data_IF_779705409621
#
_entry.id   IF_779705409621
#
_cell.length_a   1.000
_cell.length_b   1.000
_cell.length_c   1.000
_cell.angle_alpha   90.00
_cell.angle_beta   90.00
_cell.angle_gamma   90.00
#
_symmetry.space_group_name_H-M   'P 1'
#
loop_
_entity.id
_entity.type
_entity.pdbx_description
1 polymer ?
#
# COMPACT_ATOMS: atom_id res chain seq x y z
N UNK A 1 -41.29 19.45 -39.79
CA UNK A 1 -40.87 18.10 -38.62
C UNK A 1 -39.63 18.99 -37.40
N UNK A 2 -40.79 19.37 -36.74
CA UNK A 2 -39.69 20.00 -35.59
C UNK A 2 -38.89 19.30 -35.08
N UNK A 3 -37.66 18.98 -34.95
CA UNK A 3 -36.64 18.75 -33.29
C UNK A 3 -37.01 19.51 -32.72
N UNK A 4 -37.79 19.15 -31.97
CA UNK A 4 -37.61 20.48 -30.74
C UNK A 4 -36.41 19.35 -29.69
N UNK A 5 -35.38 20.55 -29.85
CA UNK A 5 -34.36 20.31 -28.92
C UNK A 5 -35.27 20.71 -27.38
N UNK A 6 -35.14 19.46 -26.73
CA UNK A 6 -35.87 19.49 -25.47
C UNK A 6 -34.43 20.40 -24.51
N UNK A 7 -34.90 21.35 -24.27
CA UNK A 7 -33.17 22.37 -23.52
C UNK A 7 -33.70 21.59 -22.12
N UNK A 8 -32.19 21.29 -21.84
CA UNK A 8 -32.51 20.80 -20.68
C UNK A 8 -32.48 21.81 -19.43
N UNK A 9 -32.48 22.83 -19.65
CA UNK A 9 -32.22 23.72 -18.70
C UNK A 9 -33.19 24.03 -19.00
N UNK A 10 -34.53 24.35 -19.50
CA UNK A 10 -36.09 24.75 -19.42
C UNK A 10 -36.80 23.50 -18.62
N UNK A 11 -36.01 21.95 -18.34
CA UNK A 11 -36.20 20.87 -17.76
C UNK A 11 -36.07 20.72 -16.25
N UNK A 12 -34.83 21.79 -15.82
CA UNK A 12 -34.72 22.03 -14.49
C UNK A 12 -35.28 23.22 -13.96
N UNK A 13 -35.98 23.93 -14.78
CA UNK A 13 -36.89 25.08 -14.21
C UNK A 13 -38.13 24.69 -14.39
N UNK A 14 -38.72 23.27 -14.75
CA UNK A 14 -39.86 22.93 -14.27
C UNK A 14 -39.58 22.14 -13.63
N UNK A 15 -38.71 21.33 -13.18
CA UNK A 15 -38.53 20.35 -11.98
C UNK A 15 -38.14 20.77 -10.65
N UNK A 16 -37.87 21.98 -10.21
CA UNK A 16 -37.79 22.92 -9.48
C UNK A 16 -36.63 22.98 -8.55
N UNK A 17 -36.27 23.82 -8.06
CA UNK A 17 -34.81 23.91 -7.02
C UNK A 17 -35.08 22.93 -5.48
N UNK A 18 -34.36 21.71 -5.52
CA UNK A 18 -34.11 20.65 -4.66
C UNK A 18 -35.32 20.20 -3.80
N UNK A 19 -36.37 19.22 -4.62
CA UNK A 19 -37.01 18.57 -4.17
C UNK A 19 -36.75 17.40 -2.85
N UNK A 20 -37.46 17.09 -2.26
CA UNK A 20 -37.17 15.95 -0.86
C UNK A 20 -36.72 14.70 -1.46
N UNK A 21 -37.15 14.03 -2.59
CA UNK A 21 -36.85 13.29 -4.07
C UNK A 21 -35.65 13.02 -4.42
N UNK A 22 -35.37 14.55 -4.86
CA UNK A 22 -33.78 14.67 -5.36
C UNK A 22 -32.49 14.83 -4.36
N UNK A 23 -32.97 15.42 -3.49
CA UNK A 23 -32.03 15.41 -2.01
C UNK A 23 -31.62 13.96 -1.30
N UNK A 24 -32.69 12.91 -1.82
CA UNK A 24 -32.65 11.60 -0.97
C UNK A 24 -32.18 10.68 -2.19
N UNK A 25 -32.06 11.19 -3.61
CA UNK A 25 -31.71 10.24 -4.95
C UNK A 25 -29.92 10.65 -4.66
N UNK A 26 -29.42 11.94 -4.60
CA UNK A 26 -28.18 12.31 -4.54
C UNK A 26 -27.80 11.91 -3.21
N UNK A 27 -28.70 11.59 -1.91
CA UNK A 27 -27.64 10.59 -0.87
C UNK A 27 -27.96 9.38 -1.16
N UNK A 28 -28.26 8.81 -1.98
CA UNK A 28 -28.59 7.47 -2.25
C UNK A 28 -27.35 6.81 -3.47
N UNK A 29 -26.96 8.00 -3.94
CA UNK A 29 -25.69 8.10 -5.00
C UNK A 29 -24.41 8.23 -4.05
N UNK A 30 -24.52 9.13 -3.27
CA UNK A 30 -23.44 9.60 -2.46
C UNK A 30 -23.56 8.50 -1.25
N UNK A 31 -23.75 7.65 -1.22
CA UNK A 31 -23.65 6.17 -0.17
C UNK A 31 -22.52 5.56 -1.46
N UNK A 32 -22.63 5.04 -1.99
CA UNK A 32 -21.75 4.14 -2.78
C UNK A 32 -20.23 4.27 -3.39
N UNK A 33 -20.50 5.65 -3.24
CA UNK A 33 -19.71 6.48 -3.73
C UNK A 33 -18.02 6.57 -3.08
N UNK A 34 -18.96 6.41 -1.48
CA UNK A 34 -18.17 7.16 -0.74
C UNK A 34 -17.37 6.03 -0.20
N UNK A 35 -18.02 4.89 -0.05
CA UNK A 35 -17.43 3.58 0.51
C UNK A 35 -16.49 3.26 -0.69
N UNK A 36 -16.55 3.36 -2.11
CA UNK A 36 -15.52 3.14 -3.34
C UNK A 36 -14.74 3.62 -3.34
N UNK A 37 -14.34 5.30 -2.60
CA UNK A 37 -13.43 5.57 -2.69
C UNK A 37 -12.53 5.44 -1.18
N UNK A 38 -13.11 5.31 0.11
CA UNK A 38 -12.54 4.74 1.09
C UNK A 38 -11.58 3.56 0.71
N UNK A 39 -11.83 2.42 0.07
CA UNK A 39 -11.16 1.39 -0.34
C UNK A 39 -10.06 2.06 -1.21
N UNK A 40 -9.94 2.87 -1.85
CA UNK A 40 -8.34 3.66 -2.57
C UNK A 40 -7.88 4.26 -1.74
N UNK A 41 -8.09 4.70 -0.25
CA UNK A 41 -7.32 5.74 0.17
C UNK A 41 -6.88 4.96 1.51
N UNK A 42 -7.57 3.80 1.70
CA UNK A 42 -6.75 3.03 2.81
C UNK A 42 -6.11 2.28 1.73
N UNK A 43 -5.76 1.91 0.76
CA UNK A 43 -4.74 0.85 -0.08
C UNK A 43 -3.36 1.79 0.18
N UNK A 44 -3.16 3.10 -0.34
CA UNK A 44 -1.94 4.29 0.01
C UNK A 44 -1.54 3.97 1.60
N UNK A 45 -2.27 3.65 2.40
CA UNK A 45 -1.81 4.06 3.87
C UNK A 45 -1.46 2.58 3.90
N UNK A 46 -2.07 1.43 3.31
CA UNK A 46 -1.88 -0.26 3.63
C UNK A 46 -0.45 -0.04 3.32
N UNK A 47 -0.67 0.04 1.81
CA UNK A 47 1.40 0.12 1.01
C UNK A 47 2.39 1.14 1.30
N UNK A 48 2.13 1.94 2.19
CA UNK A 48 3.06 2.93 3.02
C UNK A 48 4.38 2.04 3.38
N UNK A 49 5.39 2.20 2.98
CA UNK A 49 6.61 1.35 3.36
C UNK A 49 7.44 2.31 4.57
N UNK A 50 6.83 1.46 5.73
CA UNK A 50 7.54 1.96 7.32
C UNK A 50 9.41 1.94 7.41
N UNK A 51 9.27 2.55 7.97
CA UNK A 51 10.88 3.17 8.56
C UNK A 51 11.54 1.29 8.66
N UNK A 52 12.11 0.71 7.93
CA UNK A 52 12.64 -0.66 8.23
C UNK A 52 14.39 -0.30 8.44
N UNK A 53 15.15 -1.44 9.14
CA UNK A 53 16.81 -2.15 8.86
C UNK A 53 16.86 -3.83 8.74
N UNK A 54 17.56 -3.35 8.13
CA UNK A 54 18.28 -5.07 8.41
C UNK A 54 18.09 -5.62 9.49
N UNK A 55 18.22 -6.72 10.00
CA UNK A 55 18.44 -7.78 10.76
C UNK A 55 19.80 -8.40 11.00
N UNK A 56 20.56 -7.91 11.87
CA UNK A 56 21.77 -8.16 12.29
C UNK A 56 22.18 -9.41 13.14
N UNK A 57 22.04 -10.63 12.94
CA UNK A 57 21.63 -11.66 13.41
C UNK A 57 22.89 -12.34 14.30
N UNK A 58 24.37 -11.48 13.84
CA UNK A 58 25.66 -11.74 14.56
C UNK A 58 25.65 -10.32 16.21
N UNK A 59 24.66 -9.86 15.95
CA UNK A 59 24.73 -8.74 17.56
C UNK A 59 23.38 -8.52 17.52
N UNK A 60 22.54 -9.70 17.32
CA UNK A 60 20.52 -9.49 18.00
C UNK A 60 20.61 -10.93 18.21
N UNK A 61 20.86 -11.95 17.06
CA UNK A 61 20.08 -13.62 17.32
C UNK A 61 21.21 -14.22 18.99
N UNK A 62 21.63 -13.42 19.71
CA UNK A 62 21.88 -13.79 20.74
C UNK A 62 20.92 -13.95 21.88
N UNK A 63 21.43 -14.71 22.73
CA UNK A 63 20.35 -15.50 24.20
C UNK A 63 19.74 -14.85 24.84
N UNK A 64 19.75 -13.52 25.06
CA UNK A 64 19.23 -12.46 26.43
C UNK A 64 17.40 -12.53 25.28
N UNK A 65 16.41 -13.00 25.45
CA UNK A 65 15.39 -12.87 25.21
C UNK A 65 14.78 -10.87 25.01
N UNK A 66 15.46 -10.00 24.83
CA UNK A 66 15.27 -8.99 24.22
C UNK A 66 14.60 -8.96 22.53
N UNK A 67 13.64 -8.34 22.71
CA UNK A 67 12.92 -7.88 20.93
C UNK A 67 14.16 -6.79 20.96
N UNK A 68 14.64 -7.12 18.75
CA UNK A 68 15.45 -6.40 18.55
C UNK A 68 14.67 -4.83 18.41
N UNK A 69 15.68 -4.31 18.96
CA UNK A 69 15.32 -2.99 18.56
C UNK A 69 16.05 -1.81 17.39
N UNK A 70 14.99 -1.19 17.06
CA UNK A 70 15.21 -0.36 16.01
C UNK A 70 16.75 0.70 16.43
N UNK A 71 16.98 1.53 17.28
CA UNK A 71 18.33 2.07 17.26
C UNK A 71 18.83 1.28 17.92
N UNK A 72 20.11 1.07 18.01
CA UNK A 72 21.57 0.59 18.61
C UNK A 72 23.16 1.13 18.58
N UNK A 73 23.27 1.35 19.20
CA UNK A 73 24.96 1.94 19.12
C UNK A 73 25.45 1.79 18.53
N UNK A 74 25.46 0.32 18.17
CA UNK A 74 26.32 -0.44 17.58
C UNK A 74 25.95 -0.33 15.62
N UNK A 75 24.44 0.34 15.97
CA UNK A 75 23.97 0.58 13.93
C UNK A 75 24.68 0.81 13.28
N UNK A 76 25.64 1.77 13.36
CA UNK A 76 26.45 2.40 12.58
C UNK A 76 27.47 1.43 12.21
N UNK A 77 28.29 0.42 13.00
CA UNK A 77 29.23 -0.39 12.54
C UNK A 77 28.73 -1.52 11.64
N UNK A 78 27.89 -1.78 11.35
CA UNK A 78 26.90 -3.51 10.90
C UNK A 78 25.69 -2.39 9.91
N UNK A 79 25.63 -1.51 9.96
CA UNK A 79 24.71 -1.24 8.10
C UNK A 79 25.58 0.18 7.78
N UNK A 80 25.39 0.12 6.19
CA UNK A 80 25.74 1.46 5.47
C UNK A 80 24.80 2.50 5.63
N UNK A 81 25.33 3.64 6.15
CA UNK A 81 24.48 5.20 6.34
C UNK A 81 24.93 6.43 5.04
N UNK A 82 24.11 6.82 4.49
CA UNK A 82 24.33 7.67 3.07
C UNK A 82 25.06 8.96 4.15
N UNK A 83 26.10 9.77 3.57
CA UNK A 83 26.44 10.65 3.80
C UNK A 83 25.29 11.86 4.36
N UNK A 84 24.94 12.18 5.78
CA UNK A 84 24.13 13.36 5.93
C UNK A 84 22.68 12.79 6.09
N UNK A 85 22.64 11.63 6.25
CA UNK A 85 21.51 10.85 6.40
C UNK A 85 21.34 10.38 8.32
N UNK A 86 20.54 10.09 9.16
CA UNK A 86 20.41 9.90 10.33
C UNK A 86 19.66 7.73 9.88
N UNK A 87 19.59 7.63 8.80
CA UNK A 87 18.68 6.15 8.41
C UNK A 87 19.89 5.51 7.90
N UNK A 88 20.24 4.31 8.16
CA UNK A 88 20.44 3.38 7.42
C UNK A 88 19.93 3.40 6.20
N UNK A 89 20.99 2.88 4.89
CA UNK A 89 20.40 2.26 3.40
C UNK A 89 19.97 1.19 3.48
N UNK A 90 18.61 1.22 2.71
CA UNK A 90 17.60 0.45 2.87
C UNK A 90 18.22 -0.90 1.93
N UNK A 91 17.57 -2.00 2.77
CA UNK A 91 18.03 -3.03 2.45
C UNK A 91 19.32 -3.67 1.91
N UNK A 92 20.77 -3.10 3.27
CA UNK A 92 21.81 -3.18 2.60
C UNK A 92 22.53 -3.40 4.39
N UNK A 93 23.36 -4.22 4.33
CA UNK A 93 24.14 -4.44 5.57
C UNK A 93 25.74 -4.86 5.40
N UNK A 94 26.24 -5.11 6.25
CA UNK A 94 27.74 -4.87 5.90
C UNK A 94 28.38 -6.79 5.79
N UNK A 95 29.02 -7.51 5.32
CA UNK A 95 28.83 -8.31 5.47
C UNK A 95 29.85 -9.01 6.99
N UNK A 96 29.55 -10.19 7.70
CA UNK A 96 30.17 -10.66 8.86
C UNK A 96 31.59 -11.17 8.21
N UNK A 97 32.38 -11.07 9.05
CA UNK A 97 33.91 -11.57 9.24
C UNK A 97 33.99 -12.95 9.85
N UNK A 98 32.87 -12.93 10.40
CA UNK A 98 32.69 -14.19 11.28
C UNK A 98 31.30 -14.50 11.82
N UNK A 99 31.84 -15.99 11.84
CA UNK A 99 30.37 -16.90 12.25
C UNK A 99 29.98 -17.18 13.89
N UNK A 100 29.21 -16.34 14.20
CA UNK A 100 28.32 -15.87 15.05
C UNK A 100 27.88 -17.32 15.90
N UNK A 101 28.93 -18.33 16.30
CA UNK A 101 28.25 -19.26 16.97
C UNK A 101 28.58 -18.96 18.92
N UNK A 102 29.63 -18.18 18.72
CA UNK A 102 30.15 -18.04 20.32
C UNK A 102 30.49 -16.54 20.17
N UNK A 103 30.07 -15.56 19.90
CA UNK A 103 30.00 -13.96 20.05
C UNK A 103 28.96 -13.56 21.42
N UNK A 104 29.97 -12.81 22.13
CA UNK A 104 28.83 -12.55 23.30
C UNK A 104 27.90 -11.37 22.47
N UNK A 105 26.96 -11.63 23.01
CA UNK A 105 25.61 -10.14 22.14
C UNK A 105 26.14 -8.82 22.71
N UNK A 106 26.57 -8.77 23.66
CA UNK A 106 26.82 -7.06 24.56
C UNK A 106 28.19 -6.40 23.87
N UNK A 107 28.71 -7.23 22.82
CA UNK A 107 30.12 -5.94 22.20
C UNK A 107 29.71 -6.51 20.67
N UNK A 108 28.90 -5.94 19.94
CA UNK A 108 28.74 -5.63 18.88
C UNK A 108 29.69 -4.54 17.85
N UNK A 109 31.19 -5.01 17.33
CA UNK A 109 31.87 -3.75 17.13
C UNK A 109 31.92 -4.05 15.51
N UNK A 110 32.92 -2.51 14.97
CA UNK A 110 33.24 -2.41 13.73
C UNK A 110 34.16 -3.41 13.12
N UNK A 111 34.43 -4.41 13.60
CA UNK A 111 35.47 -5.19 13.11
C UNK A 111 35.26 -6.52 12.59
N UNK A 112 33.65 -6.88 13.38
CA UNK A 112 32.97 -8.12 12.70
C UNK A 112 32.63 -7.74 11.28
N UNK A 113 32.31 -6.80 10.81
CA UNK A 113 31.90 -6.46 9.55
C UNK A 113 32.92 -6.13 7.99
N UNK A 114 32.48 -6.23 7.23
CA UNK A 114 33.70 -5.86 6.52
C UNK A 114 32.70 -4.61 5.44
N UNK A 115 33.07 -3.40 6.08
CA UNK A 115 32.37 -2.47 5.58
C UNK A 115 32.80 -1.96 3.68
N UNK A 116 33.39 -3.00 2.94
CA UNK A 116 33.88 -2.56 1.52
C UNK A 116 32.90 -3.38 0.89
N UNK A 117 32.08 -4.78 1.56
CA UNK A 117 31.33 -5.93 0.90
C UNK A 117 29.72 -5.32 1.34
N UNK A 118 28.83 -4.47 1.08
CA UNK A 118 27.68 -4.82 1.37
C UNK A 118 26.15 -5.17 0.74
N UNK A 119 26.02 -6.56 1.49
CA UNK A 119 25.52 -7.67 1.43
C UNK A 119 23.74 -6.87 1.38
N UNK A 120 22.63 -7.74 0.83
CA UNK A 120 21.08 -7.84 1.28
C UNK A 120 21.23 -8.57 2.23
N UNK A 121 19.95 -8.58 2.70
CA UNK A 121 19.04 -9.03 3.82
C UNK A 121 17.88 -9.53 3.89
N UNK A 122 17.37 -10.77 4.31
CA UNK A 122 15.93 -10.93 4.34
C UNK A 122 15.03 -10.82 5.11
N UNK A 123 15.84 -10.56 6.30
CA UNK A 123 15.11 -10.57 7.81
C UNK A 123 15.62 -8.90 8.04
N UNK A 124 14.06 -8.62 8.61
CA UNK A 124 13.90 -6.98 8.87
C UNK A 124 13.91 -6.21 10.21
N UNK A 125 14.01 -5.31 10.84
CA UNK A 125 13.09 -4.66 12.05
C UNK A 125 13.04 -3.42 11.65
N UNK A 126 11.27 -3.30 12.07
CA UNK A 126 10.70 -2.52 11.90
C UNK A 126 10.67 -1.22 13.10
N UNK A 127 10.44 -0.23 12.70
CA UNK A 127 10.72 0.71 13.85
C UNK A 127 9.37 1.14 14.86
N UNK A 128 8.34 0.91 13.80
CA UNK A 128 6.92 0.74 14.52
C UNK A 128 6.47 -0.76 14.53
N UNK A 129 5.41 -0.85 15.16
CA UNK A 129 4.78 -2.55 15.11
C UNK A 129 3.54 -2.14 14.28
N UNK A 130 3.85 -1.04 13.23
CA UNK A 130 2.52 -1.15 12.31
C UNK A 130 2.84 -2.32 11.04
N UNK A 131 1.70 -2.98 11.00
CA UNK A 131 1.57 -3.86 9.95
C UNK A 131 1.10 -3.31 9.09
N UNK A 132 1.78 -3.31 7.75
CA UNK A 132 1.50 -2.72 6.78
C UNK A 132 1.71 -3.94 5.69
N UNK A 133 1.19 -3.97 4.26
CA UNK A 133 1.12 -4.73 3.28
C UNK A 133 2.51 -5.05 2.90
N UNK A 134 3.47 -3.80 2.76
CA UNK A 134 4.68 -3.79 2.49
C UNK A 134 5.03 -4.45 3.67
N UNK A 135 5.54 -4.46 4.90
CA UNK A 135 5.71 -5.37 5.56
C UNK A 135 5.55 -6.89 5.76
N UNK A 136 4.49 -7.29 5.43
CA UNK A 136 4.12 -8.75 5.70
C UNK A 136 4.54 -9.51 4.57
N UNK A 137 4.38 -8.76 3.22
CA UNK A 137 4.80 -9.22 2.43
C UNK A 137 6.18 -9.36 1.48
N UNK A 138 6.97 -8.52 2.82
CA UNK A 138 7.95 -8.24 3.19
C UNK A 138 8.95 -7.28 1.31
N UNK A 139 7.84 -6.19 0.67
CA UNK A 139 7.54 -5.44 -0.43
C UNK A 139 8.56 -3.85 0.04
N UNK A 140 9.92 -4.44 0.78
CA UNK A 140 10.57 -3.31 1.04
C UNK A 140 11.79 -2.91 -0.14
N UNK A 141 12.88 -3.69 -0.55
CA UNK A 141 13.53 -3.30 -1.25
C UNK A 141 13.71 -2.90 -2.83
N UNK A 142 14.29 -1.91 -2.98
CA UNK A 142 13.94 -1.28 -4.86
C UNK A 142 13.79 -2.77 -5.81
N UNK A 143 14.28 -3.82 -5.74
CA UNK A 143 14.33 -4.76 -6.47
C UNK A 143 12.70 -5.22 -6.38
N UNK A 144 12.17 -5.05 -5.33
CA UNK A 144 10.67 -5.23 -5.10
C UNK A 144 9.79 -4.73 -5.25
N UNK A 145 9.86 -3.13 -5.01
CA UNK A 145 8.92 -1.79 -4.95
C UNK A 145 8.27 -1.97 -6.43
N UNK A 146 8.74 -2.04 -7.52
CA UNK A 146 7.56 -2.58 -8.72
C UNK A 146 6.60 -3.18 -8.76
N UNK A 147 6.09 -4.63 -7.70
CA UNK A 147 5.11 -5.21 -7.45
C UNK A 147 3.88 -4.11 -6.43
N UNK A 148 4.34 -3.08 -5.93
CA UNK A 148 3.14 -2.29 -5.62
C UNK A 148 3.25 -1.28 -6.50
N UNK A 149 3.82 -0.71 -7.54
CA UNK A 149 3.72 0.30 -8.14
C UNK A 149 2.62 -0.85 -9.30
N UNK A 150 2.97 -1.72 -9.97
CA UNK A 150 2.04 -2.70 -10.24
C UNK A 150 0.52 -2.62 -10.46
N UNK A 151 0.07 -3.19 -9.09
CA UNK A 151 -1.01 -2.85 -8.54
C UNK A 151 -1.69 -1.24 -8.97
N UNK A 152 -1.01 -0.67 -8.56
CA UNK A 152 -1.59 0.72 -8.63
C UNK A 152 -1.20 1.06 -10.22
N UNK A 153 -0.98 0.47 -10.92
CA UNK A 153 -0.65 0.51 -12.84
C UNK A 153 -2.00 0.16 -13.43
N UNK A 154 -2.26 -1.31 -12.73
CA UNK A 154 -3.27 -2.22 -13.33
C UNK A 154 -4.81 -1.55 -12.61
N UNK A 155 -4.88 -0.64 -11.49
CA UNK A 155 -5.26 -0.14 -11.25
C UNK A 155 -6.21 0.91 -12.37
N UNK A 156 -5.46 1.58 -12.93
CA UNK A 156 -5.51 2.96 -13.22
C UNK A 156 -6.14 2.59 -14.63
N UNK A 157 -5.61 1.01 -14.65
CA UNK A 157 -5.34 0.66 -16.65
C UNK A 157 -7.11 0.27 -16.67
N UNK A 158 -7.35 -0.52 -15.10
CA UNK A 158 -8.74 -0.71 -15.00
C UNK A 158 -10.10 0.11 -15.18
N UNK A 159 -9.91 1.09 -13.93
CA UNK A 159 -10.75 2.08 -14.57
C UNK A 159 -10.47 3.32 -16.26
N UNK A 160 -9.49 3.04 -16.63
CA UNK A 160 -9.44 3.69 -18.17
C UNK A 160 -9.89 3.20 -18.75
N UNK A 161 -10.58 1.86 -18.59
CA UNK A 161 -11.09 0.78 -19.71
C UNK A 161 -12.21 0.74 -19.03
N UNK A 162 -12.18 0.40 -18.01
CA UNK A 162 -13.80 0.55 -17.15
C UNK A 162 -14.92 1.53 -16.87
N UNK A 163 -14.20 2.99 -17.45
CA UNK A 163 -15.00 4.18 -17.59
C UNK A 163 -16.26 3.80 -18.41
N UNK A 164 -15.61 4.03 -19.69
CA UNK A 164 -16.07 4.27 -21.21
C UNK A 164 -17.15 2.33 -21.21
N UNK A 165 -17.01 1.32 -20.78
CA UNK A 165 -17.76 0.32 -20.73
C UNK A 165 -18.77 0.40 -19.95
N UNK A 166 -18.40 0.76 -18.34
CA UNK A 166 -19.72 1.11 -17.61
C UNK A 166 -19.99 2.13 -18.19
N UNK A 167 -20.06 3.31 -19.06
CA UNK A 167 -20.70 4.57 -19.59
C UNK A 167 -21.90 3.72 -20.57
N UNK A 168 -21.51 2.76 -21.51
CA UNK A 168 -22.13 2.48 -22.40
C UNK A 168 -23.14 1.53 -21.86
N UNK A 169 -22.66 0.79 -21.05
CA UNK A 169 -24.03 -0.13 -20.44
C UNK A 169 -24.47 0.81 -19.30
N UNK A 170 -24.54 1.73 -18.52
CA UNK A 170 -25.31 2.13 -17.84
C UNK A 170 -26.67 3.21 -18.66
N UNK A 171 -25.99 3.27 -20.28
CA UNK A 171 -27.19 4.00 -21.10
C UNK A 171 -28.40 2.95 -21.52
N UNK A 172 -27.38 1.41 -21.96
CA UNK A 172 -28.30 0.30 -22.60
C UNK A 172 -29.04 -0.20 -21.13
N UNK A 173 -28.84 -0.62 -20.21
CA UNK A 173 -29.28 -1.36 -19.16
C UNK A 173 -29.87 -0.26 -17.98
N UNK A 174 -29.80 0.79 -18.31
CA UNK A 174 -30.18 2.03 -17.09
C UNK A 174 -29.09 2.34 -16.15
N UNK A 175 -29.17 3.35 -15.47
CA UNK A 175 -27.85 3.80 -13.75
C UNK A 175 -28.12 2.45 -13.19
N UNK A 176 -29.36 3.01 -12.62
CA UNK A 176 -30.07 1.88 -11.29
C UNK A 176 -28.89 0.34 -11.49
N UNK A 177 -29.48 -0.05 -12.60
CA UNK A 177 -28.89 -1.51 -12.26
C UNK A 177 -27.87 -1.78 -12.36
N UNK A 178 -26.27 -0.75 -13.82
CA UNK A 178 -25.64 -0.73 -13.54
C UNK A 178 -24.79 -0.40 -12.23
N UNK A 179 -25.27 0.51 -11.31
CA UNK A 179 -24.75 0.84 -9.93
C UNK A 179 -24.60 -0.61 -9.32
N UNK A 180 -26.05 -1.21 -8.98
CA UNK A 180 -26.19 -1.78 -8.40
C UNK A 180 -25.05 -3.44 -8.16
N UNK A 181 -25.24 -3.48 -9.86
CA UNK A 181 -24.14 -4.86 -10.32
C UNK A 181 -22.57 -4.27 -9.99
N UNK A 182 -22.01 -3.10 -10.24
CA UNK A 182 -21.02 -2.50 -9.94
C UNK A 182 -20.43 -2.66 -8.25
N UNK A 183 -21.62 -2.29 -7.91
CA UNK A 183 -21.37 -2.60 -6.19
C UNK A 183 -21.29 -3.98 -5.33
N UNK A 184 -21.94 -4.59 -6.34
CA UNK A 184 -22.04 -6.37 -5.92
C UNK A 184 -20.40 -7.05 -6.37
N UNK A 185 -20.02 -6.23 -7.99
CA UNK A 185 -19.15 -7.20 -8.40
C UNK A 185 -17.90 -6.26 -7.38
N UNK A 186 -18.01 -5.25 -7.00
CA UNK A 186 -16.83 -4.65 -5.93
C UNK A 186 -16.90 -5.25 -4.48
N UNK A 187 -17.82 -5.58 -4.35
CA UNK A 187 -17.78 -6.33 -3.09
C UNK A 187 -17.83 -7.62 -3.09
N UNK A 188 -17.76 -8.36 -4.47
CA UNK A 188 -17.19 -9.79 -4.49
C UNK A 188 -15.69 -9.72 -4.90
N UNK A 189 -14.89 -9.21 -5.33
CA UNK A 189 -13.33 -8.82 -5.20
C UNK A 189 -13.09 -8.27 -4.12
N UNK A 190 -13.54 -7.46 -3.25
CA UNK A 190 -12.91 -7.59 -2.07
C UNK A 190 -12.97 -8.67 -1.10
N UNK A 191 -13.74 -9.64 -0.98
CA UNK A 191 -13.98 -10.56 -0.49
C UNK A 191 -12.89 -11.47 -0.70
N UNK A 192 -12.82 -11.91 -2.11
CA UNK A 192 -11.87 -12.84 -2.20
C UNK A 192 -10.35 -11.85 -2.27
N UNK A 193 -10.57 -10.92 -2.36
CA UNK A 193 -8.79 -10.10 -2.38
C UNK A 193 -8.70 -10.35 -0.78
N UNK A 194 -9.67 -10.80 0.04
CA UNK A 194 -9.51 -11.02 2.15
C UNK A 194 -8.63 -12.44 1.77
N UNK A 195 -8.66 -12.52 1.50
CA UNK A 195 -8.07 -14.48 0.98
C UNK A 195 -6.62 -14.30 0.32
N UNK A 196 -6.89 -12.90 0.17
CA UNK A 196 -4.94 -13.55 -0.74
C UNK A 196 -3.89 -13.77 0.03
N UNK A 197 -3.22 -15.14 0.20
CA UNK A 197 -2.26 -15.13 0.85
C UNK A 197 -0.81 -15.04 0.22
N UNK A 198 -0.83 -14.04 -0.89
CA UNK A 198 0.43 -14.04 -1.60
C UNK A 198 -0.18 -11.99 -2.26
N UNK A 199 1.18 -12.12 -2.84
CA UNK A 199 1.45 -10.40 -3.66
C UNK A 199 1.56 -11.10 -5.27
#
# INVERSE_FOLDING_TARGET
>A
MDNKMMNVDELFVETGECGKYQVLQYFLLAFPIIFSSYQTITYIFSTGIPDYRCLVPECEDGLSSTPPKFWTPWLRSALPFPPGSTHPEQCLRYRPLFNCSEGLADQCTAEWFDRHDPIRCDKFVFREQEKTVASEFKILCPENEWKIALVGTINNLGFLIGMPVAGVLSDSYGRKTVLIVSCFLQSLVGVVRSFALGY
#
